data_IF_976735451944
#
_entry.id   IF_976735451944
#
_cell.length_a   1.000
_cell.length_b   1.000
_cell.length_c   1.000
_cell.angle_alpha   90.00
_cell.angle_beta   90.00
_cell.angle_gamma   90.00
#
_symmetry.space_group_name_H-M   'P 1'
#
loop_
_entity.id
_entity.type
_entity.pdbx_description
1 polymer ?
#
# COMPACT_ATOMS: atom_id res chain seq x y z
N UNK A 1 -4.14 -25.41 -3.60
CA UNK A 1 -4.39 -23.91 -3.74
C UNK A 1 -5.52 -23.80 -2.37
N UNK A 2 -4.59 -22.45 -1.22
CA UNK A 2 -5.79 -22.21 -0.14
C UNK A 2 -6.08 -21.33 -0.19
N UNK A 3 -7.47 -20.96 -0.32
CA UNK A 3 -8.24 -19.38 -0.02
C UNK A 3 -7.59 -19.01 0.87
N UNK A 4 -7.15 -17.49 0.99
CA UNK A 4 -7.11 -16.57 2.05
C UNK A 4 -8.30 -15.81 1.73
N UNK A 5 -9.34 -15.32 2.56
CA UNK A 5 -10.41 -14.75 2.58
C UNK A 5 -9.76 -13.13 2.60
N UNK A 6 -10.01 -11.83 1.82
CA UNK A 6 -9.96 -10.91 2.37
C UNK A 6 -10.62 -10.11 3.15
N UNK A 7 -9.69 -9.79 3.96
CA UNK A 7 -10.92 -8.48 5.58
C UNK A 7 -10.62 -7.25 4.96
N UNK A 8 -11.76 -6.64 4.40
CA UNK A 8 -12.06 -5.56 4.22
C UNK A 8 -12.43 -4.79 5.80
N UNK A 9 -11.72 -3.66 5.83
CA UNK A 9 -12.36 -2.21 6.91
C UNK A 9 -12.68 -2.00 6.38
N UNK A 10 -14.35 -1.50 6.58
CA UNK A 10 -15.45 -0.72 6.19
C UNK A 10 -15.45 0.01 7.80
N UNK A 11 -15.64 1.06 7.52
CA UNK A 11 -16.07 2.41 8.52
C UNK A 11 -14.92 3.46 9.08
N UNK A 12 -15.59 4.52 8.87
CA UNK A 12 -17.10 5.03 8.75
C UNK A 12 -16.59 6.25 10.29
N UNK A 13 -16.86 7.08 9.98
CA UNK A 13 -17.09 8.16 10.61
C UNK A 13 -18.35 8.23 11.68
N UNK A 14 -17.72 8.19 12.66
CA UNK A 14 -19.25 8.32 14.23
C UNK A 14 -18.82 9.44 15.12
N UNK A 15 -18.72 10.43 14.98
CA UNK A 15 -18.94 11.44 16.11
C UNK A 15 -19.74 11.13 17.49
N UNK A 16 -19.59 10.90 18.57
CA UNK A 16 -20.17 11.15 19.68
C UNK A 16 -19.87 11.09 20.71
N UNK A 17 -20.50 12.61 21.18
CA UNK A 17 -20.25 12.90 22.63
C UNK A 17 -21.00 12.31 23.61
N UNK A 18 -20.28 12.80 25.41
CA UNK A 18 -20.97 12.37 26.09
C UNK A 18 -21.55 11.58 26.58
N UNK A 19 -21.36 10.85 28.10
CA UNK A 19 -22.05 10.76 29.42
C UNK A 19 -20.56 10.90 30.35
N UNK A 20 -20.42 11.65 31.48
CA UNK A 20 -19.74 10.86 32.78
C UNK A 20 -20.89 10.13 33.53
N UNK A 21 -20.09 9.14 34.06
CA UNK A 21 -20.47 8.14 34.79
C UNK A 21 -19.82 8.19 35.27
N UNK A 22 -19.51 8.45 36.88
CA UNK A 22 -19.72 8.26 38.14
C UNK A 22 -19.35 6.94 39.17
N UNK A 23 -18.46 6.40 39.21
CA UNK A 23 -18.82 4.99 39.82
C UNK A 23 -18.38 5.63 41.33
N UNK A 24 -19.82 5.35 42.29
CA UNK A 24 -19.47 5.38 43.32
C UNK A 24 -18.99 4.48 43.98
N UNK A 25 -18.49 4.27 44.88
CA UNK A 25 -17.71 2.93 45.94
C UNK A 25 -18.84 2.02 46.27
N UNK A 26 -18.77 0.72 46.20
CA UNK A 26 -19.50 -0.07 46.97
C UNK A 26 -18.30 -1.37 47.92
N UNK A 27 -17.88 -1.08 48.78
CA UNK A 27 -17.36 -1.92 49.84
C UNK A 27 -18.69 -3.00 50.43
N UNK A 28 -17.83 -3.95 50.14
CA UNK A 28 -18.91 -5.65 50.60
C UNK A 28 -18.06 -6.68 50.07
N UNK A 29 -17.92 -7.50 50.83
CA UNK A 29 -18.38 -9.26 50.47
C UNK A 29 -17.07 -10.17 50.09
N UNK A 30 -16.34 -10.93 51.28
CA UNK A 30 -15.71 -11.88 50.82
C UNK A 30 -16.57 -12.86 50.78
N UNK A 31 -16.82 -12.88 49.39
CA UNK A 31 -17.88 -14.24 49.31
C UNK A 31 -17.08 -15.33 47.79
N UNK A 32 -16.44 -16.18 47.83
CA UNK A 32 -16.18 -17.50 46.97
C UNK A 32 -15.44 -16.93 45.79
N UNK A 33 -14.37 -16.67 46.44
CA UNK A 33 -13.15 -16.60 45.47
C UNK A 33 -12.70 -17.95 43.84
N UNK A 34 -13.72 -18.76 43.69
CA UNK A 34 -13.30 -19.77 43.35
C UNK A 34 -14.50 -19.89 42.11
N UNK A 35 -15.12 -19.33 41.35
CA UNK A 35 -16.38 -19.10 40.49
C UNK A 35 -16.26 -17.56 39.81
N UNK A 36 -14.81 -17.08 40.04
CA UNK A 36 -14.98 -15.77 39.56
C UNK A 36 -13.77 -15.94 38.43
N UNK A 37 -12.67 -17.37 38.51
CA UNK A 37 -11.89 -17.72 37.60
C UNK A 37 -12.22 -17.72 35.99
N UNK A 38 -13.37 -18.53 36.13
CA UNK A 38 -13.75 -18.39 34.57
C UNK A 38 -14.52 -17.21 33.74
N UNK A 39 -14.39 -16.15 34.44
CA UNK A 39 -15.43 -14.90 33.94
C UNK A 39 -14.07 -13.95 33.54
N UNK A 40 -13.16 -14.15 34.52
CA UNK A 40 -11.80 -13.14 34.12
C UNK A 40 -11.22 -13.56 33.01
N UNK A 41 -10.77 -15.36 32.80
CA UNK A 41 -10.49 -15.26 31.56
C UNK A 41 -10.57 -15.62 30.79
N UNK A 42 -12.11 -15.45 30.26
CA UNK A 42 -12.75 -15.24 29.27
C UNK A 42 -12.85 -14.05 28.48
N UNK A 43 -12.63 -12.65 29.65
CA UNK A 43 -12.52 -11.18 29.12
C UNK A 43 -10.92 -11.04 28.80
N UNK A 44 -9.49 -12.23 29.21
CA UNK A 44 -8.76 -11.96 28.82
C UNK A 44 -8.12 -12.66 27.16
N UNK A 45 -9.27 -13.50 26.85
CA UNK A 45 -8.97 -13.39 25.11
C UNK A 45 -9.29 -13.02 24.56
N UNK A 46 -10.29 -11.75 24.77
CA UNK A 46 -11.05 -10.92 24.14
C UNK A 46 -10.41 -9.53 24.02
N UNK A 47 -9.43 -9.68 24.54
CA UNK A 47 -8.08 -8.27 24.70
C UNK A 47 -7.10 -8.74 24.37
N UNK A 48 -6.97 -9.35 23.58
CA UNK A 48 -5.33 -9.86 23.17
C UNK A 48 -5.92 -9.18 21.76
N UNK A 49 -5.60 -8.15 21.91
CA UNK A 49 -5.52 -7.44 20.36
C UNK A 49 -3.89 -7.76 20.44
N UNK A 50 -3.42 -8.50 18.82
CA UNK A 50 -1.96 -8.55 18.55
C UNK A 50 -1.94 -7.04 18.37
N UNK A 51 -0.60 -6.46 18.81
CA UNK A 51 0.03 -5.15 18.27
C UNK A 51 0.07 -5.37 16.70
N UNK A 52 -0.52 -4.91 15.83
CA UNK A 52 -0.12 -4.46 14.67
C UNK A 52 1.30 -3.90 14.73
N UNK A 53 2.32 -4.13 14.19
CA UNK A 53 3.31 -4.05 14.65
C UNK A 53 3.49 -2.39 13.71
N UNK A 54 3.54 -1.22 14.51
CA UNK A 54 3.85 -0.44 14.00
C UNK A 54 4.84 -0.61 12.51
N UNK A 55 4.20 -0.48 11.43
CA UNK A 55 4.60 -0.41 10.30
C UNK A 55 4.64 1.24 10.08
N UNK A 56 5.86 1.64 10.79
CA UNK A 56 6.57 2.71 10.74
C UNK A 56 6.43 2.87 9.10
N UNK A 57 4.94 4.17 8.81
CA UNK A 57 5.73 4.46 7.22
C UNK A 57 6.98 5.06 7.20
N UNK A 58 7.95 4.71 7.21
CA UNK A 58 9.31 5.30 6.77
C UNK A 58 8.74 5.09 5.10
N UNK A 59 8.97 6.58 4.67
CA UNK A 59 9.19 7.24 3.50
C UNK A 59 9.69 6.34 2.63
N UNK A 60 9.51 5.42 1.93
CA UNK A 60 10.80 4.63 1.02
C UNK A 60 11.10 5.27 0.39
N UNK A 61 11.92 6.06 0.12
CA UNK A 61 12.87 7.26 -0.77
C UNK A 61 13.97 6.54 -1.18
N UNK A 62 14.26 5.75 -2.19
CA UNK A 62 15.26 4.98 -3.08
C UNK A 62 16.57 5.25 -2.66
N UNK A 63 16.83 6.50 -1.69
CA UNK A 63 17.99 6.95 -1.34
C UNK A 63 19.50 6.61 -2.44
N UNK A 64 18.78 6.53 -4.07
CA UNK A 64 19.60 6.56 -5.02
C UNK A 64 20.30 7.87 -5.66
N UNK A 65 21.40 7.93 -6.11
CA UNK A 65 21.68 9.03 -6.54
C UNK A 65 21.19 9.56 -7.99
N UNK A 66 21.56 8.20 -8.90
CA UNK A 66 21.03 7.80 -10.16
C UNK A 66 20.13 6.62 -10.39
N UNK A 67 18.61 7.49 -10.30
CA UNK A 67 18.37 5.78 -10.50
C UNK A 67 18.34 4.74 -11.46
N UNK A 68 18.66 5.42 -12.77
CA UNK A 68 19.00 4.59 -13.95
C UNK A 68 19.98 4.00 -14.30
N UNK A 69 21.09 4.05 -13.04
CA UNK A 69 22.50 3.47 -13.36
C UNK A 69 22.27 2.80 -11.78
N UNK A 70 21.74 3.71 -10.61
CA UNK A 70 22.37 2.70 -9.49
C UNK A 70 21.26 2.12 -8.99
N UNK A 71 19.78 1.67 -9.41
CA UNK A 71 18.81 0.53 -9.35
C UNK A 71 19.40 -0.51 -10.77
N UNK A 72 19.87 -1.81 -10.43
CA UNK A 72 20.01 -3.04 -10.75
C UNK A 72 18.88 -3.23 -11.79
N UNK A 73 17.71 -2.84 -11.10
CA UNK A 73 16.45 -3.97 -11.91
C UNK A 73 15.77 -2.74 -13.27
N UNK A 74 15.92 -1.48 -12.85
CA UNK A 74 15.82 -0.32 -13.81
C UNK A 74 16.84 -0.56 -14.96
N UNK A 75 18.08 -0.82 -14.71
CA UNK A 75 19.08 -0.75 -15.45
C UNK A 75 18.71 -1.55 -16.41
N UNK A 76 18.74 -2.55 -16.03
CA UNK A 76 18.32 -4.15 -16.96
C UNK A 76 17.06 -3.80 -17.86
N UNK A 77 15.65 -3.04 -17.70
CA UNK A 77 15.31 -2.88 -18.38
C UNK A 77 15.27 -1.87 -19.62
N UNK A 78 15.82 -0.92 -19.06
CA UNK A 78 16.51 -0.09 -19.84
C UNK A 78 17.30 -0.37 -21.23
N UNK A 79 18.32 -1.80 -20.70
CA UNK A 79 19.70 -2.21 -21.73
C UNK A 79 18.98 -3.53 -22.43
N UNK A 80 17.87 -4.33 -21.65
CA UNK A 80 17.08 -5.35 -22.59
C UNK A 80 15.80 -4.51 -24.12
N UNK A 81 15.21 -3.58 -23.38
CA UNK A 81 14.36 -2.81 -24.09
C UNK A 81 14.68 -2.01 -25.36
N UNK A 82 14.14 -2.72 -26.51
CA UNK A 82 14.47 -2.41 -27.56
C UNK A 82 13.25 -1.80 -28.13
N UNK A 83 12.61 -1.19 -27.54
CA UNK A 83 11.75 -0.45 -27.56
C UNK A 83 12.22 1.36 -27.80
N UNK A 84 11.87 1.82 -29.25
CA UNK A 84 12.79 3.27 -29.57
C UNK A 84 11.73 3.81 -28.52
N UNK A 85 10.56 3.66 -28.10
CA UNK A 85 9.98 4.75 -27.32
C UNK A 85 9.80 3.90 -25.85
N UNK A 86 10.86 3.93 -25.30
CA UNK A 86 10.92 3.59 -24.01
C UNK A 86 11.08 5.09 -23.20
N UNK A 87 10.52 5.32 -22.00
CA UNK A 87 9.89 6.56 -21.36
C UNK A 87 9.82 5.47 -20.17
N UNK A 88 10.61 6.61 -19.24
CA UNK A 88 11.32 5.93 -17.46
C UNK A 88 11.03 7.51 -16.73
N UNK A 89 10.09 7.81 -15.84
CA UNK A 89 9.69 8.80 -15.09
C UNK A 89 9.76 8.65 -13.84
N UNK A 90 9.59 9.25 -13.08
CA UNK A 90 9.83 9.07 -11.58
C UNK A 90 8.68 9.90 -10.36
N UNK A 91 8.02 9.46 -9.60
CA UNK A 91 7.20 9.77 -9.28
C UNK A 91 6.76 9.66 -7.94
N UNK A 92 5.90 10.03 -7.04
CA UNK A 92 5.60 9.99 -6.02
C UNK A 92 4.28 9.19 -5.33
N UNK A 93 4.09 7.63 -4.91
CA UNK A 93 2.99 7.75 -4.50
C UNK A 93 2.68 6.84 -3.05
N UNK A 94 1.49 7.17 -2.17
CA UNK A 94 1.77 6.96 -0.88
C UNK A 94 2.96 7.36 0.40
N UNK A 95 3.45 8.81 -0.21
CA UNK A 95 4.86 8.94 0.57
C UNK A 95 5.99 8.34 -0.35
N UNK A 96 5.93 7.29 -1.18
CA UNK A 96 7.26 6.52 -1.48
C UNK A 96 7.42 6.63 -2.84
N UNK A 97 8.87 6.61 -3.24
CA UNK A 97 9.18 7.17 -4.86
C UNK A 97 9.11 5.64 -5.19
N UNK A 98 8.17 5.96 -7.07
CA UNK A 98 7.80 4.83 -7.70
C UNK A 98 8.44 5.17 -8.94
N UNK A 99 9.08 4.60 -10.02
CA UNK A 99 9.43 4.77 -11.39
C UNK A 99 8.38 4.06 -12.25
N UNK A 100 7.45 4.78 -12.91
CA UNK A 100 6.77 4.84 -14.18
C UNK A 100 7.72 3.71 -15.37
N UNK A 101 7.58 2.77 -15.67
CA UNK A 101 8.20 2.39 -17.10
C UNK A 101 7.07 2.38 -18.44
N UNK A 102 6.78 3.00 -18.69
CA UNK A 102 6.08 3.07 -20.24
C UNK A 102 7.03 2.95 -21.98
N UNK A 103 6.26 2.03 -22.32
CA UNK A 103 6.52 1.28 -23.70
C UNK A 103 5.45 1.75 -24.36
N UNK A 104 5.85 1.78 -25.69
CA UNK A 104 4.95 2.10 -26.85
C UNK A 104 5.69 1.02 -27.86
N UNK A 105 5.11 -0.12 -28.02
CA UNK A 105 4.97 -0.97 -29.03
C UNK A 105 4.94 -0.71 -30.57
N UNK A 106 3.58 -0.32 -30.41
CA UNK A 106 2.52 0.67 -32.15
C UNK A 106 1.91 1.55 -31.28
N UNK A 107 2.41 2.70 -31.31
CA UNK A 107 1.75 3.81 -30.57
C UNK A 107 -0.01 4.15 -31.33
N UNK A 108 0.00 3.50 -32.55
CA UNK A 108 -1.39 3.82 -33.50
C UNK A 108 -2.43 2.75 -32.28
N UNK A 109 -2.15 1.74 -31.59
CA UNK A 109 -2.95 0.55 -30.63
C UNK A 109 -2.67 1.20 -28.97
N UNK A 110 -1.81 2.32 -29.13
CA UNK A 110 -1.20 2.84 -27.72
C UNK A 110 -0.38 2.58 -26.91
N UNK A 111 -0.37 3.08 -25.71
CA UNK A 111 1.27 2.45 -24.77
C UNK A 111 1.07 2.03 -23.38
N UNK A 112 1.54 0.85 -23.20
CA UNK A 112 1.84 0.20 -21.83
C UNK A 112 2.12 0.83 -21.06
N UNK A 113 2.21 0.65 -19.85
CA UNK A 113 2.62 1.65 -18.59
C UNK A 113 3.22 1.05 -17.50
N UNK A 114 3.71 0.29 -16.69
CA UNK A 114 4.15 -0.19 -15.22
C UNK A 114 4.40 0.50 -14.27
N UNK A 115 4.37 0.44 -13.37
CA UNK A 115 4.60 1.29 -11.91
C UNK A 115 4.99 0.40 -11.30
N UNK A 116 6.45 0.52 -10.86
CA UNK A 116 7.24 0.54 -9.89
C UNK A 116 7.34 0.67 -8.66
N UNK A 117 7.76 0.26 -7.33
CA UNK A 117 8.55 0.70 -6.27
C UNK A 117 9.99 0.56 -6.10
N UNK A 118 10.69 1.12 -5.12
CA UNK A 118 12.12 1.43 -5.42
C UNK A 118 12.68 -0.18 -5.63
N UNK A 119 12.42 -1.14 -5.02
CA UNK A 119 12.91 -2.00 -4.52
C UNK A 119 12.44 -3.15 -6.37
N UNK A 120 11.86 -2.43 -6.87
CA UNK A 120 11.50 -3.25 -8.50
C UNK A 120 10.36 -4.03 -8.81
N UNK A 121 9.39 -3.70 -7.35
CA UNK A 121 7.98 -4.88 -7.21
C UNK A 121 6.97 -4.22 -8.04
N UNK A 122 6.49 -4.32 -8.99
CA UNK A 122 5.72 -4.30 -9.44
C UNK A 122 4.56 -3.62 -8.77
N UNK A 123 3.91 -2.63 -8.91
CA UNK A 123 2.38 -1.98 -7.91
C UNK A 123 1.27 -2.12 -8.55
N UNK A 124 1.70 -1.66 -10.28
CA UNK A 124 0.93 -2.00 -11.33
C UNK A 124 1.27 -1.91 -12.52
N UNK A 125 0.25 -2.38 -13.66
CA UNK A 125 0.50 -2.83 -14.94
C UNK A 125 -0.90 -2.10 -15.68
N UNK A 126 -0.71 -0.72 -16.35
CA UNK A 126 -2.04 -0.28 -17.10
C UNK A 126 -1.32 -0.32 -18.88
N UNK A 127 -2.79 -0.52 -19.93
CA UNK A 127 -2.55 -0.31 -20.68
C UNK A 127 -3.26 0.39 -21.80
N UNK A 128 -3.87 0.57 -23.21
CA UNK A 128 -5.00 0.84 -23.67
C UNK A 128 -6.55 0.01 -23.29
N UNK A 129 -7.29 0.68 -23.41
CA UNK A 129 -8.46 -0.49 -22.66
C UNK A 129 -8.53 -1.78 -23.76
N UNK A 130 -7.91 -2.29 -25.00
CA UNK A 130 -8.23 -3.85 -25.07
C UNK A 130 -7.33 -4.59 -24.71
N UNK A 131 -6.03 -3.96 -24.21
CA UNK A 131 -4.80 -4.86 -23.42
C UNK A 131 -4.93 -4.70 -21.64
N UNK A 132 -6.14 -3.84 -21.33
CA UNK A 132 -5.97 -3.48 -20.26
C UNK A 132 -6.67 -4.41 -19.04
N UNK A 133 -5.53 -5.25 -17.98
CA UNK A 133 -6.85 -6.43 -17.47
C UNK A 133 -7.24 -5.65 -16.33
N UNK A 134 -6.84 -4.14 -16.08
CA UNK A 134 -6.98 -3.72 -14.62
C UNK A 134 -6.77 -2.16 -14.48
N UNK A 135 -8.20 -1.64 -15.32
CA UNK A 135 -8.76 -0.47 -15.53
C UNK A 135 -8.45 0.53 -14.10
N UNK A 136 -8.70 0.01 -13.06
CA UNK A 136 -8.10 0.87 -11.69
C UNK A 136 -6.66 1.37 -11.80
N UNK A 137 -5.63 0.85 -12.17
CA UNK A 137 -4.48 1.26 -12.35
C UNK A 137 -4.07 2.69 -13.10
N UNK A 138 -5.09 2.80 -14.06
CA UNK A 138 -5.21 4.16 -15.11
C UNK A 138 -5.42 5.02 -13.65
N UNK A 139 -5.88 5.02 -12.96
CA UNK A 139 -6.64 5.97 -12.00
C UNK A 139 -5.66 6.52 -11.29
N UNK A 140 -4.28 5.41 -10.29
CA UNK A 140 -3.33 5.65 -10.08
C UNK A 140 -2.71 6.25 -10.88
N UNK A 141 -2.33 6.18 -11.74
CA UNK A 141 -1.26 6.92 -12.95
C UNK A 141 -1.71 8.18 -12.57
N UNK A 142 -2.82 8.58 -12.98
CA UNK A 142 -4.08 9.44 -13.36
C UNK A 142 -3.91 10.63 -12.23
N UNK A 143 -4.36 9.94 -10.97
CA UNK A 143 -4.80 11.38 -9.49
C UNK A 143 -4.11 10.75 -8.60
N UNK A 144 -3.41 9.81 -8.28
CA UNK A 144 -3.07 9.21 -7.37
C UNK A 144 -0.94 9.88 -7.75
N UNK A 145 -0.65 9.42 -8.03
CA UNK A 145 1.35 9.94 -8.78
C UNK A 145 1.07 11.31 -8.70
N UNK A 146 2.22 11.56 -7.70
CA UNK A 146 2.22 13.26 -8.23
C UNK A 146 4.34 13.19 -7.92
N UNK A 147 4.24 14.98 -8.50
CA UNK A 147 5.80 15.30 -8.68
C UNK A 147 6.02 14.31 -9.86
N UNK A 148 5.75 14.09 -10.86
CA UNK A 148 6.34 13.15 -11.93
C UNK A 148 7.37 14.14 -12.51
N UNK A 149 8.61 13.01 -12.67
CA UNK A 149 9.48 13.93 -13.47
C UNK A 149 9.98 13.02 -14.26
N UNK A 150 10.45 12.95 -15.84
CA UNK A 150 10.79 12.22 -16.77
C UNK A 150 12.41 12.39 -16.25
N UNK A 151 12.90 10.96 -16.60
CA UNK A 151 14.45 10.10 -16.36
C UNK A 151 15.00 10.39 -17.46
N UNK A 152 14.19 9.38 -18.45
CA UNK A 152 14.62 9.29 -19.88
C UNK A 152 13.62 9.15 -20.59
N UNK A 153 13.44 9.23 -21.79
CA UNK A 153 12.60 9.11 -22.99
C UNK A 153 13.55 8.88 -24.07
N UNK A 154 13.07 7.81 -25.14
CA UNK A 154 13.77 7.51 -25.94
C UNK A 154 13.08 8.24 -27.77
#
# INVERSE_FOLDING_TARGET
MRFRPKCQPDRGVVNKNTVGLQLLSDDSGLIGMRRIIPILILWLTLFSCRDEATVVAHTISCEVKNPLLDLPWLKRIIAEGTNPYLQVEEGQYQKQTVYIVSTCISCFAGGMATIYRCDGVEICHFGTYILDPNPSCKYVYEEEITNRKTLLSR
#
